data_IF_961754772903
#
_entry.id   IF_961754772903
#
_cell.length_a   1.000
_cell.length_b   1.000
_cell.length_c   1.000
_cell.angle_alpha   90.00
_cell.angle_beta   90.00
_cell.angle_gamma   90.00
#
_symmetry.space_group_name_H-M   'P 1'
#
loop_
_entity.id
_entity.type
_entity.pdbx_description
1 polymer ?
#
# COMPACT_ATOMS: atom_id res chain seq x y z
N UNK A 1 -50.27 -51.81 2.35
CA UNK A 1 -50.24 -50.40 3.01
C UNK A 1 -49.73 -49.97 3.46
N UNK A 2 -48.50 -48.94 3.48
CA UNK A 2 -47.69 -47.85 4.08
C UNK A 2 -45.96 -48.46 5.14
N UNK A 3 -45.26 -48.03 4.30
CA UNK A 3 -44.38 -47.43 4.29
C UNK A 3 -43.72 -46.31 6.00
N UNK A 4 -43.13 -46.80 6.83
CA UNK A 4 -41.75 -45.59 6.40
C UNK A 4 -40.33 -46.58 7.68
N UNK A 5 -39.21 -46.83 7.10
CA UNK A 5 -37.99 -46.99 7.84
C UNK A 5 -37.46 -45.33 8.12
N UNK A 6 -37.52 -44.95 9.24
CA UNK A 6 -36.90 -43.33 9.77
C UNK A 6 -35.50 -43.62 9.58
N UNK A 7 -35.12 -42.28 8.09
CA UNK A 7 -33.73 -42.62 8.11
C UNK A 7 -33.34 -41.48 8.18
N UNK A 8 -32.36 -41.67 9.99
CA UNK A 8 -31.63 -40.53 10.53
C UNK A 8 -30.68 -40.10 9.72
N UNK A 9 -31.17 -38.87 8.59
CA UNK A 9 -30.26 -38.38 7.92
C UNK A 9 -29.04 -37.01 9.42
N UNK A 10 -27.98 -37.86 9.56
CA UNK A 10 -26.89 -36.89 10.37
C UNK A 10 -26.85 -36.05 9.33
N UNK A 11 -27.24 -35.06 9.33
CA UNK A 11 -26.67 -33.26 8.90
C UNK A 11 -25.30 -32.79 9.67
N UNK A 12 -24.39 -34.10 9.36
CA UNK A 12 -23.46 -32.90 9.69
C UNK A 12 -22.89 -31.76 8.91
N UNK A 13 -23.47 -30.67 9.24
CA UNK A 13 -23.09 -29.32 8.96
C UNK A 13 -21.64 -29.23 9.55
N UNK A 14 -20.64 -29.39 8.51
CA UNK A 14 -19.50 -29.56 8.78
C UNK A 14 -19.48 -27.93 8.52
N UNK A 15 -19.15 -27.16 9.75
CA UNK A 15 -18.86 -25.92 10.27
C UNK A 15 -17.56 -25.67 9.53
N UNK A 16 -17.45 -25.62 7.88
CA UNK A 16 -16.24 -24.81 7.07
C UNK A 16 -16.26 -23.65 8.13
N UNK A 17 -15.08 -23.44 8.77
CA UNK A 17 -14.50 -22.82 9.24
C UNK A 17 -14.05 -21.50 7.96
N UNK A 18 -14.49 -20.57 8.13
CA UNK A 18 -14.19 -19.54 6.70
C UNK A 18 -13.17 -19.27 6.88
N UNK A 19 -11.78 -19.32 5.72
CA UNK A 19 -10.64 -19.17 5.81
C UNK A 19 -10.43 -17.58 6.39
N UNK A 20 -9.54 -17.65 7.28
CA UNK A 20 -9.21 -16.38 8.35
C UNK A 20 -7.76 -16.44 8.19
N UNK A 21 -7.36 -14.92 7.99
CA UNK A 21 -6.34 -14.46 8.07
C UNK A 21 -5.63 -14.29 9.20
N UNK A 22 -4.15 -14.14 9.77
CA UNK A 22 -4.18 -13.40 11.07
C UNK A 22 -2.56 -12.80 10.78
N UNK A 23 -3.67 -11.36 10.90
CA UNK A 23 -2.23 -10.21 11.26
C UNK A 23 -1.94 -9.66 12.42
N UNK A 24 -0.13 -10.15 12.36
CA UNK A 24 0.80 -9.51 13.15
C UNK A 24 1.64 -8.77 13.19
N UNK A 25 2.15 -8.17 14.46
CA UNK A 25 3.48 -7.16 14.28
C UNK A 25 3.90 -6.71 15.49
N UNK A 26 5.03 -6.01 15.56
CA UNK A 26 5.58 -4.84 16.23
C UNK A 26 5.51 -3.59 16.09
N UNK A 27 4.85 -2.68 16.57
CA UNK A 27 5.22 -0.85 16.03
C UNK A 27 5.51 -0.58 17.16
N UNK A 28 6.85 0.51 17.36
CA UNK A 28 7.10 1.29 18.56
C UNK A 28 6.17 2.11 18.73
N UNK A 29 5.25 1.89 19.43
CA UNK A 29 4.34 3.20 19.59
C UNK A 29 3.54 3.29 20.68
N UNK A 30 4.08 4.19 21.72
CA UNK A 30 3.61 4.24 22.83
C UNK A 30 2.18 4.43 23.21
N UNK A 31 1.39 5.35 22.50
CA UNK A 31 0.25 5.67 22.63
C UNK A 31 -0.91 5.01 21.70
N UNK A 32 -2.26 5.13 21.72
CA UNK A 32 -3.03 4.17 21.01
C UNK A 32 -2.99 4.29 20.00
N UNK A 33 -2.94 3.61 18.93
CA UNK A 33 -3.01 2.76 17.55
C UNK A 33 -4.26 2.75 17.04
N UNK A 34 -4.87 3.26 16.09
CA UNK A 34 -6.17 3.00 15.56
C UNK A 34 -5.60 1.65 13.98
N UNK A 35 -6.25 1.07 13.97
CA UNK A 35 -6.10 -0.29 13.21
C UNK A 35 -6.99 -0.48 11.93
N UNK A 36 -6.91 0.26 10.44
CA UNK A 36 -7.45 0.60 9.53
C UNK A 36 -6.86 -0.70 8.55
N UNK A 37 -7.91 -1.74 7.79
CA UNK A 37 -7.78 -2.82 6.92
C UNK A 37 -8.76 -2.52 5.64
N UNK A 38 -8.61 -1.63 4.29
CA UNK A 38 -9.10 -1.29 3.21
C UNK A 38 -9.00 -2.83 2.55
N UNK A 39 -10.25 -3.10 1.55
CA UNK A 39 -9.44 -3.43 0.12
C UNK A 39 -9.20 -2.85 -0.60
N UNK A 40 -8.29 -2.66 -1.35
CA UNK A 40 -7.66 -1.41 -2.70
C UNK A 40 -8.35 -1.45 -3.78
N UNK A 41 -9.67 -2.97 -4.20
CA UNK A 41 -10.17 -2.60 -5.37
C UNK A 41 -11.31 -2.19 -4.85
N UNK A 42 -12.22 -2.36 -4.09
CA UNK A 42 -13.68 -2.02 -3.53
C UNK A 42 -13.32 -0.60 -2.99
N UNK A 43 -12.29 -0.25 -2.20
CA UNK A 43 -12.08 0.76 -1.25
C UNK A 43 -12.86 0.38 0.44
N UNK A 44 -13.47 -0.85 0.58
CA UNK A 44 -14.66 -0.87 1.39
C UNK A 44 -13.45 -1.67 2.59
N UNK A 45 -13.57 -0.59 3.60
CA UNK A 45 -12.98 -1.38 5.20
C UNK A 45 -13.66 -2.76 5.53
N UNK A 46 -12.51 -3.45 5.68
CA UNK A 46 -12.92 -4.92 6.36
C UNK A 46 -12.32 -4.99 8.04
N UNK A 47 -11.90 -4.20 8.27
CA UNK A 47 -11.49 -4.18 9.78
C UNK A 47 -11.60 -3.04 10.76
N UNK A 48 -11.57 -2.14 11.18
CA UNK A 48 -11.45 -1.31 12.20
C UNK A 48 -11.08 -1.85 13.37
N UNK A 49 -10.54 -1.85 14.05
CA UNK A 49 -9.61 -2.18 15.64
C UNK A 49 -8.60 -1.39 16.35
N UNK A 50 -8.20 -1.52 17.43
CA UNK A 50 -7.26 -0.09 18.64
C UNK A 50 -6.13 -1.15 19.21
N UNK A 51 -5.35 -1.15 19.28
CA UNK A 51 -4.27 -1.20 19.77
C UNK A 51 -3.72 -0.37 20.75
N UNK A 52 -2.89 -0.88 22.00
CA UNK A 52 -2.61 -0.21 23.17
C UNK A 52 -1.40 -0.78 23.83
N UNK A 53 -0.33 -0.56 23.06
CA UNK A 53 1.30 -1.07 23.17
C UNK A 53 1.39 -1.75 21.77
N UNK A 54 2.82 -2.11 22.14
CA UNK A 54 3.36 -2.23 20.77
C UNK A 54 2.99 -3.53 19.73
N UNK A 55 2.90 -4.52 20.06
CA UNK A 55 2.32 -5.83 19.71
C UNK A 55 1.30 -5.62 19.15
N UNK A 56 0.58 -5.87 17.93
CA UNK A 56 -0.32 -6.35 17.65
C UNK A 56 -1.22 -7.67 16.84
N UNK A 57 -2.48 -8.57 17.31
CA UNK A 57 -2.67 -9.76 16.69
C UNK A 57 -4.49 -9.92 16.59
N UNK A 58 -4.21 -9.79 15.05
CA UNK A 58 -5.54 -9.24 14.21
C UNK A 58 -6.35 -10.67 13.82
N UNK A 59 -7.12 -11.02 13.82
CA UNK A 59 -7.71 -12.12 13.30
C UNK A 59 -8.42 -11.68 12.04
N UNK A 60 -8.57 -11.76 10.78
CA UNK A 60 -9.82 -11.97 10.08
C UNK A 60 -10.41 -12.58 9.02
N UNK A 61 -11.65 -12.78 9.70
CA UNK A 61 -12.17 -13.93 9.13
C UNK A 61 -13.49 -13.95 7.72
N UNK A 62 -12.66 -14.79 6.94
CA UNK A 62 -13.77 -14.61 5.64
C UNK A 62 -13.11 -13.77 4.93
N UNK A 63 -11.73 -13.49 4.96
CA UNK A 63 -11.74 -12.64 3.96
C UNK A 63 -11.06 -13.29 2.26
N UNK A 64 -11.57 -12.83 0.90
CA UNK A 64 -11.17 -13.34 -0.06
C UNK A 64 -9.71 -12.95 -0.80
N UNK A 65 -9.23 -13.31 -1.51
CA UNK A 65 -7.97 -13.17 -2.57
C UNK A 65 -7.46 -11.86 -2.65
N UNK A 66 -6.62 -11.12 -2.81
CA UNK A 66 -6.33 -9.49 -3.19
C UNK A 66 -5.92 -8.28 -2.77
N UNK A 67 -5.18 -7.47 -2.93
CA UNK A 67 -4.57 -6.50 -1.84
C UNK A 67 -5.63 -5.81 -1.17
N UNK A 68 -4.93 -5.44 -0.16
CA UNK A 68 -5.16 -5.10 1.04
C UNK A 68 -4.52 -4.12 1.21
N UNK A 69 -4.96 -2.75 2.15
CA UNK A 69 -4.40 -1.80 2.89
C UNK A 69 -4.53 -1.97 4.16
N UNK A 70 -3.64 -1.94 4.66
CA UNK A 70 -3.35 -2.13 6.34
C UNK A 70 -3.06 -0.39 6.81
N UNK A 71 -3.46 -0.07 7.54
CA UNK A 71 -3.66 1.77 8.01
C UNK A 71 -3.19 1.77 9.26
N UNK A 72 -2.16 2.30 10.11
CA UNK A 72 -2.14 2.29 10.90
C UNK A 72 -1.91 3.77 11.61
N UNK A 73 -2.96 4.55 12.43
CA UNK A 73 -2.67 5.77 12.81
C UNK A 73 -2.90 6.04 14.04
N UNK A 74 -1.98 6.80 14.78
CA UNK A 74 -2.05 7.45 15.99
C UNK A 74 -2.07 9.19 16.43
N UNK A 75 -2.42 9.88 17.64
CA UNK A 75 -2.29 10.74 17.45
C UNK A 75 -1.40 11.71 17.32
N UNK A 76 -0.85 12.65 16.33
CA UNK A 76 -0.05 13.90 16.15
C UNK A 76 -0.12 14.71 17.28
N UNK A 77 1.61 14.89 17.61
CA UNK A 77 1.58 15.96 18.40
C UNK A 77 2.07 17.20 18.13
N UNK A 78 2.62 17.41 17.19
CA UNK A 78 3.30 18.74 16.28
C UNK A 78 2.37 18.84 15.27
N UNK A 79 2.15 20.14 14.81
CA UNK A 79 1.35 20.14 13.94
C UNK A 79 2.64 21.54 13.43
N UNK A 80 2.96 21.60 12.26
CA UNK A 80 3.22 22.63 11.20
C UNK A 80 2.52 24.09 11.64
N UNK A 81 3.25 25.45 11.32
CA UNK A 81 2.31 26.68 11.83
C UNK A 81 1.36 26.69 10.10
N UNK A 82 1.96 25.97 8.89
CA UNK A 82 1.12 26.24 8.03
C UNK A 82 -0.25 25.39 7.90
N UNK A 83 0.10 23.71 8.79
CA UNK A 83 -1.13 22.97 8.77
C UNK A 83 -2.45 23.64 9.85
N UNK A 84 -1.94 24.26 11.31
CA UNK A 84 -2.59 24.91 11.95
C UNK A 84 -4.05 25.69 11.41
N UNK A 85 -3.52 27.08 10.33
CA UNK A 85 -4.13 27.83 9.63
C UNK A 85 -5.50 26.43 8.80
N UNK A 86 -5.13 25.38 8.37
CA UNK A 86 -6.12 24.79 7.84
C UNK A 86 -7.16 24.05 8.64
N UNK A 87 -6.40 23.70 10.15
CA UNK A 87 -7.14 23.22 10.96
C UNK A 87 -7.91 24.10 11.81
N UNK A 88 -8.01 25.34 12.15
CA UNK A 88 -8.57 26.21 12.72
C UNK A 88 -9.53 26.80 11.88
N UNK A 89 -10.11 26.25 10.60
CA UNK A 89 -11.06 26.07 9.39
C UNK A 89 -11.98 25.11 9.53
N UNK A 90 -11.56 24.13 9.64
CA UNK A 90 -12.20 23.05 10.16
C UNK A 90 -12.41 22.22 11.34
N UNK A 91 -12.35 22.52 12.49
CA UNK A 91 -13.02 22.11 13.71
C UNK A 91 -11.92 20.57 14.26
N UNK A 92 -11.83 20.43 15.52
CA UNK A 92 -11.23 19.86 16.50
C UNK A 92 -11.61 18.27 15.81
N UNK A 93 -12.65 17.87 15.45
CA UNK A 93 -12.85 16.25 15.02
C UNK A 93 -12.12 15.57 14.30
N UNK A 94 -10.79 16.59 13.24
CA UNK A 94 -9.72 15.82 12.21
C UNK A 94 -8.31 16.50 12.92
N UNK A 95 -8.32 16.20 14.27
CA UNK A 95 -6.48 16.45 14.49
C UNK A 95 -5.77 15.08 13.84
N UNK A 96 -5.10 16.17 13.07
CA UNK A 96 -4.33 14.61 12.34
C UNK A 96 -3.68 14.03 13.16
N UNK A 97 -3.45 12.96 12.09
CA UNK A 97 -2.89 11.74 13.07
C UNK A 97 -1.38 11.43 11.61
N UNK A 98 -0.60 10.71 13.05
CA UNK A 98 0.74 10.33 12.00
C UNK A 98 -0.21 8.63 10.87
N UNK A 99 -0.31 8.67 9.89
CA UNK A 99 -0.58 7.39 9.66
C UNK A 99 0.88 6.79 8.65
N UNK A 100 0.94 5.50 9.32
CA UNK A 100 1.74 4.78 8.39
C UNK A 100 0.78 3.27 7.43
N UNK A 101 1.12 3.11 6.45
CA UNK A 101 0.36 2.57 5.36
C UNK A 101 1.17 1.22 4.79
N UNK A 102 0.71 0.22 4.47
CA UNK A 102 1.50 -1.12 3.91
C UNK A 102 0.25 -1.91 3.16
N UNK A 103 0.32 -1.60 1.95
CA UNK A 103 0.02 -2.75 1.03
C UNK A 103 0.31 -3.68 0.50
N UNK A 104 -1.02 -4.90 0.96
CA UNK A 104 -0.61 -6.26 0.94
C UNK A 104 -1.23 -7.09 0.58
N UNK A 105 -0.71 -8.23 -0.41
CA UNK A 105 -1.18 -9.25 -0.87
C UNK A 105 -1.68 -10.33 0.05
N UNK A 106 -3.26 -10.70 0.04
CA UNK A 106 -3.90 -11.49 1.64
C UNK A 106 -4.97 -12.35 0.72
N UNK A 107 -4.18 -13.63 1.34
CA UNK A 107 -4.67 -14.99 0.49
C UNK A 107 -4.71 -15.83 1.47
N UNK A 108 -6.47 -16.15 2.17
CA UNK A 108 -5.78 -17.36 3.45
C UNK A 108 -6.01 -18.57 2.66
N UNK A 109 -5.68 -18.78 1.59
CA UNK A 109 -5.61 -20.11 0.57
C UNK A 109 -4.08 -20.72 0.91
N UNK A 110 -3.28 -19.47 0.82
CA UNK A 110 -1.99 -19.95 0.58
C UNK A 110 -1.15 -19.52 2.27
N UNK A 111 -1.70 -18.26 2.66
CA UNK A 111 -0.96 -18.01 3.98
C UNK A 111 -2.19 -17.58 5.00
N UNK A 112 -2.19 -18.07 6.10
CA UNK A 112 -2.83 -17.75 7.02
C UNK A 112 -2.17 -16.89 8.21
N UNK A 113 -1.27 -16.79 7.97
CA UNK A 113 0.12 -15.63 8.85
C UNK A 113 0.78 -14.66 7.76
N UNK A 114 0.54 -13.30 8.43
CA UNK A 114 1.20 -12.35 7.85
C UNK A 114 1.93 -11.48 8.69
N UNK A 115 3.06 -11.31 8.96
CA UNK A 115 3.70 -10.53 9.74
C UNK A 115 4.37 -9.47 9.45
N UNK A 116 4.24 -8.25 10.14
CA UNK A 116 4.21 -6.94 9.77
C UNK A 116 6.04 -6.93 10.78
N UNK A 117 6.94 -5.74 10.59
CA UNK A 117 7.89 -5.46 11.11
C UNK A 117 8.15 -4.16 10.53
N UNK A 118 8.68 -3.10 11.14
CA UNK A 118 9.20 -2.23 11.36
C UNK A 118 10.39 -2.56 10.81
N UNK A 119 12.02 -1.65 9.94
CA UNK A 119 13.36 -1.42 10.20
C UNK A 119 13.59 -1.35 11.62
N UNK A 120 14.35 -2.40 11.95
CA UNK A 120 15.42 -2.44 13.44
C UNK A 120 15.74 -1.21 13.85
N UNK A 121 15.20 -1.09 15.26
CA UNK A 121 16.16 0.04 16.04
C UNK A 121 15.70 1.37 15.59
N UNK A 122 14.67 1.36 14.90
CA UNK A 122 13.53 2.61 14.83
C UNK A 122 12.83 2.78 16.30
N UNK A 123 13.10 4.04 17.18
CA UNK A 123 11.74 4.40 17.87
C UNK A 123 10.39 5.35 17.77
N UNK A 124 9.97 5.57 18.26
CA UNK A 124 8.59 6.40 17.69
C UNK A 124 9.08 7.48 17.56
N UNK A 125 10.22 8.15 18.67
CA UNK A 125 10.44 9.80 17.62
C UNK A 125 11.15 10.10 16.39
N UNK A 126 11.86 8.99 16.31
CA UNK A 126 12.18 8.36 14.65
C UNK A 126 11.46 8.28 13.74
N UNK A 127 10.07 7.87 14.60
CA UNK A 127 9.07 7.32 13.47
C UNK A 127 8.30 7.96 13.11
N UNK A 128 8.06 9.28 14.08
CA UNK A 128 6.87 10.39 13.68
C UNK A 128 7.96 11.03 13.02
N UNK A 129 9.28 11.64 13.15
CA UNK A 129 9.83 12.38 12.62
C UNK A 129 10.30 12.41 10.99
N UNK A 130 10.77 11.48 10.59
CA UNK A 130 10.80 10.68 9.33
C UNK A 130 8.99 10.61 8.54
N UNK A 131 8.22 10.55 9.47
CA UNK A 131 6.80 10.93 8.52
C UNK A 131 6.30 12.34 8.51
N UNK A 132 7.15 13.00 8.90
CA UNK A 132 7.03 14.70 9.26
C UNK A 132 7.44 15.30 7.66
N UNK A 133 8.66 14.27 7.71
CA UNK A 133 9.93 14.61 6.47
C UNK A 133 9.64 14.75 5.14
N UNK A 134 8.30 13.52 5.21
CA UNK A 134 7.62 13.60 3.64
C UNK A 134 9.16 12.57 2.73
N UNK A 135 10.02 12.45 3.39
CA UNK A 135 11.75 12.15 2.97
C UNK A 135 11.79 10.21 3.31
N UNK A 136 10.90 9.65 3.70
CA UNK A 136 10.78 8.41 4.29
C UNK A 136 10.96 6.79 3.71
N UNK A 137 12.01 6.57 4.02
CA UNK A 137 12.12 4.49 3.48
C UNK A 137 12.20 4.21 4.87
N UNK A 138 11.58 4.22 5.87
CA UNK A 138 10.94 3.42 6.74
C UNK A 138 9.86 2.26 6.18
N UNK A 139 10.13 0.97 5.93
CA UNK A 139 9.56 0.19 4.98
C UNK A 139 8.65 -0.78 6.18
N UNK A 140 7.49 -0.43 6.39
CA UNK A 140 7.05 -1.34 6.82
C UNK A 140 6.81 -2.42 6.18
N UNK A 141 7.81 -3.66 6.51
CA UNK A 141 7.88 -4.87 5.94
C UNK A 141 6.82 -5.94 6.19
N UNK A 142 6.56 -6.85 5.38
CA UNK A 142 5.36 -7.97 5.38
C UNK A 142 6.26 -9.28 5.31
N UNK A 143 6.09 -10.32 5.77
CA UNK A 143 6.49 -11.79 5.82
C UNK A 143 5.49 -12.72 5.70
N UNK A 144 5.39 -13.53 4.81
CA UNK A 144 3.73 -14.34 4.73
C UNK A 144 4.62 -15.32 3.57
N UNK A 145 4.05 -16.66 3.64
CA UNK A 145 4.05 -17.72 2.93
C UNK A 145 3.24 -17.46 1.36
N UNK A 146 3.25 -18.23 0.26
CA UNK A 146 2.43 -18.01 -0.93
C UNK A 146 3.51 -17.68 -2.02
N UNK A 147 3.18 -17.99 -3.22
CA UNK A 147 3.61 -17.78 -4.05
C UNK A 147 3.15 -16.20 -4.92
N UNK A 148 1.82 -16.46 -4.88
CA UNK A 148 1.03 -14.76 -5.10
C UNK A 148 1.43 -13.75 -4.29
N UNK A 149 1.52 -14.50 -2.86
CA UNK A 149 1.82 -12.79 -1.90
C UNK A 149 3.45 -12.44 -2.40
N UNK A 150 4.23 -14.10 -2.73
CA UNK A 150 5.68 -13.72 -3.35
C UNK A 150 6.28 -12.72 -4.10
N UNK A 151 5.03 -12.97 -5.58
CA UNK A 151 5.18 -12.05 -6.61
C UNK A 151 4.49 -10.67 -6.41
N UNK A 152 3.61 -10.88 -5.56
CA UNK A 152 3.25 -8.99 -5.32
C UNK A 152 4.25 -8.47 -4.49
N UNK A 153 5.09 -8.69 -3.60
CA UNK A 153 6.19 -8.49 -2.99
C UNK A 153 7.47 -7.62 -4.05
N UNK A 154 7.56 -8.83 -4.68
CA UNK A 154 8.49 -8.40 -6.08
C UNK A 154 7.70 -7.26 -6.75
N UNK A 155 6.68 -7.26 -7.13
CA UNK A 155 6.08 -6.09 -7.91
C UNK A 155 6.30 -5.04 -6.90
N UNK A 156 6.39 -4.97 -5.33
CA UNK A 156 6.22 -3.54 -4.82
C UNK A 156 7.69 -3.28 -4.18
N UNK A 157 8.41 -4.13 -4.76
CA UNK A 157 10.08 -4.01 -4.80
C UNK A 157 10.61 -3.23 -5.90
N UNK A 158 9.96 -3.05 -7.11
CA UNK A 158 10.00 -2.20 -7.85
C UNK A 158 9.80 -0.90 -7.41
N UNK A 159 8.34 -0.72 -7.34
CA UNK A 159 8.32 0.69 -7.09
C UNK A 159 8.78 1.25 -5.71
N UNK A 160 9.43 0.36 -4.27
CA UNK A 160 10.39 0.91 -3.17
C UNK A 160 11.42 1.39 -4.16
N UNK A 161 12.05 0.40 -5.04
CA UNK A 161 13.80 0.98 -5.51
C UNK A 161 13.43 2.08 -6.28
N UNK A 162 12.78 2.75 -7.07
CA UNK A 162 12.96 3.89 -7.89
C UNK A 162 12.27 4.89 -6.85
N UNK A 163 11.40 4.79 -5.44
CA UNK A 163 11.01 5.90 -4.52
C UNK A 163 12.49 5.94 -4.19
N UNK A 164 13.47 4.94 -3.73
CA UNK A 164 14.28 5.38 -3.14
C UNK A 164 15.67 5.89 -4.09
N UNK A 165 15.86 5.40 -5.25
CA UNK A 165 16.77 6.00 -6.46
C UNK A 165 15.93 7.57 -6.26
N UNK A 166 14.66 8.17 -6.38
CA UNK A 166 14.60 9.50 -6.33
C UNK A 166 14.64 10.68 -4.85
N UNK A 167 14.42 9.91 -3.62
CA UNK A 167 15.01 10.24 -2.56
C UNK A 167 16.69 10.93 -2.62
N UNK A 168 17.33 9.38 -2.89
CA UNK A 168 18.84 9.76 -3.24
C UNK A 168 18.81 11.09 -4.11
N UNK A 169 18.11 11.30 -5.00
CA UNK A 169 18.50 12.58 -6.13
C UNK A 169 18.02 13.23 -5.70
N UNK A 170 16.81 13.69 -4.75
CA UNK A 170 17.00 14.31 -3.88
C UNK A 170 17.19 15.62 -3.28
N UNK A 171 17.67 14.09 -2.13
CA UNK A 171 19.18 14.87 -1.31
C UNK A 171 20.40 15.30 -2.11
N UNK A 172 20.87 14.43 -2.64
CA UNK A 172 21.93 15.41 -3.95
C UNK A 172 21.98 16.57 -4.11
N UNK A 173 20.81 17.31 -4.51
CA UNK A 173 20.50 18.03 -4.72
C UNK A 173 20.28 19.07 -3.93
N UNK A 174 19.39 19.02 -2.57
CA UNK A 174 19.54 19.07 -1.88
C UNK A 174 20.71 20.19 -1.14
N UNK A 175 22.14 18.54 -0.55
CA UNK A 175 23.06 19.48 -0.62
C UNK A 175 23.63 20.81 -1.73
N UNK A 176 23.57 20.36 -3.00
CA UNK A 176 24.07 21.25 -3.72
C UNK A 176 23.51 22.68 -3.64
N UNK A 177 22.06 22.74 -3.13
CA UNK A 177 21.30 24.07 -3.12
C UNK A 177 22.07 24.65 -1.69
N UNK A 178 22.23 23.90 -0.32
CA UNK A 178 22.82 23.96 0.53
C UNK A 178 24.06 25.14 0.09
N UNK A 179 25.07 24.08 -0.53
CA UNK A 179 26.16 24.90 -0.61
C UNK A 179 26.47 26.07 -1.09
N UNK A 180 25.08 26.11 -2.79
CA UNK A 180 25.04 27.38 -3.25
C UNK A 180 24.96 28.43 -2.44
N UNK A 181 24.01 28.26 -1.55
CA UNK A 181 23.16 29.44 -0.25
C UNK A 181 24.13 29.57 0.81
N UNK A 182 25.18 28.84 1.15
CA UNK A 182 26.52 29.64 2.15
C UNK A 182 27.51 30.24 1.16
N UNK A 183 27.72 29.84 -0.73
CA UNK A 183 28.17 30.71 -1.35
C UNK A 183 27.82 31.74 -2.17
N UNK A 184 26.72 32.31 -1.45
CA UNK A 184 26.07 33.45 -2.21
C UNK A 184 25.17 33.23 -2.99
N UNK A 185 25.26 32.24 -3.91
CA UNK A 185 24.33 31.96 -5.16
C UNK A 185 23.66 31.69 -5.47
N UNK A 186 22.89 32.44 -5.08
CA UNK A 186 21.13 32.28 -5.17
C UNK A 186 20.33 32.50 -5.97
N UNK A 187 20.88 32.43 -7.44
CA UNK A 187 20.22 32.49 -8.34
C UNK A 187 20.18 30.68 -8.89
N UNK A 188 21.20 30.49 -9.20
CA UNK A 188 21.77 28.92 -9.06
C UNK A 188 20.71 28.26 -8.20
N UNK A 189 21.12 28.41 -7.07
CA UNK A 189 20.20 28.32 -5.49
C UNK A 189 18.87 27.55 -6.36
N UNK A 190 18.11 28.95 -6.89
CA UNK A 190 16.36 29.15 -7.06
C UNK A 190 16.46 28.09 -8.35
N UNK A 191 17.28 28.26 -9.29
CA UNK A 191 17.16 26.94 -10.27
C UNK A 191 16.80 25.68 -10.36
N UNK A 192 18.45 25.75 -9.34
CA UNK A 192 18.18 24.15 -8.80
C UNK A 192 16.55 23.34 -7.91
N UNK A 193 16.83 24.42 -7.04
CA UNK A 193 15.10 24.24 -6.13
C UNK A 193 13.73 24.33 -7.50
N UNK A 194 14.14 24.90 -7.83
CA UNK A 194 12.72 24.43 -9.17
C UNK A 194 12.61 23.18 -9.53
N UNK A 195 14.10 22.71 -9.99
CA UNK A 195 14.33 21.38 -10.45
C UNK A 195 14.05 20.32 -9.90
N UNK A 196 14.00 20.20 -8.53
CA UNK A 196 13.96 19.45 -7.49
C UNK A 196 12.32 18.63 -7.63
N UNK A 197 11.36 19.33 -7.75
CA UNK A 197 10.15 18.94 -8.01
C UNK A 197 9.51 17.85 -8.95
N UNK A 198 10.61 18.04 -10.04
CA UNK A 198 10.40 17.64 -11.24
C UNK A 198 11.45 16.23 -11.54
N UNK A 199 12.28 16.14 -10.71
CA UNK A 199 13.40 14.77 -10.80
C UNK A 199 12.51 13.80 -11.29
N UNK A 200 11.59 13.48 -10.11
CA UNK A 200 10.87 12.23 -10.52
C UNK A 200 10.33 12.00 -12.09
N UNK A 201 9.52 13.43 -12.31
CA UNK A 201 9.19 12.80 -13.60
C UNK A 201 9.67 12.94 -14.66
N UNK A 202 11.19 13.55 -14.90
CA UNK A 202 11.95 13.90 -15.90
C UNK A 202 12.53 12.86 -16.39
N UNK A 203 13.08 11.90 -15.43
CA UNK A 203 13.81 10.79 -15.57
C UNK A 203 13.64 9.36 -14.88
N UNK A 204 12.57 9.08 -13.72
CA UNK A 204 12.56 8.14 -12.87
C UNK A 204 11.64 7.23 -12.91
N UNK A 205 10.56 8.46 -13.85
CA UNK A 205 8.84 7.38 -14.11
C UNK A 205 9.25 6.41 -15.51
N UNK A 206 9.87 7.04 -16.47
CA UNK A 206 9.58 6.27 -17.46
C UNK A 206 10.48 4.80 -17.17
N UNK A 207 11.28 5.15 -16.77
CA UNK A 207 12.14 3.50 -16.09
C UNK A 207 11.19 3.04 -15.63
N UNK A 208 10.72 3.28 -13.95
CA UNK A 208 9.77 2.48 -13.16
C UNK A 208 8.75 2.09 -13.95
N UNK A 209 7.75 2.77 -14.94
CA UNK A 209 6.59 1.87 -16.02
C UNK A 209 7.56 1.18 -16.74
N UNK A 210 8.65 0.92 -17.46
CA UNK A 210 8.98 0.07 -18.47
C UNK A 210 9.38 -1.26 -17.39
N UNK A 211 9.97 -1.17 -16.43
CA UNK A 211 9.69 -2.66 -15.68
C UNK A 211 8.71 -3.46 -14.64
N UNK A 212 7.71 -2.08 -14.38
CA UNK A 212 6.61 -2.31 -14.15
C UNK A 212 5.51 -2.85 -15.09
N UNK A 213 5.13 -2.77 -16.56
CA UNK A 213 5.37 -3.00 -17.44
C UNK A 213 5.70 -4.63 -17.70
N UNK A 214 7.04 -4.51 -17.81
CA UNK A 214 7.67 -6.06 -18.10
C UNK A 214 8.01 -7.07 -16.93
N UNK A 215 7.98 -6.34 -15.38
CA UNK A 215 6.77 -7.73 -14.63
C UNK A 215 5.65 -8.32 -14.81
N UNK A 216 4.81 -7.30 -15.17
CA UNK A 216 3.20 -7.69 -15.31
C UNK A 216 3.07 -8.95 -16.58
N UNK A 217 4.01 -8.46 -17.66
CA UNK A 217 3.80 -9.42 -18.58
C UNK A 217 4.12 -10.32 -18.51
N UNK A 218 5.39 -10.67 -17.97
CA UNK A 218 6.31 -11.80 -17.34
C UNK A 218 5.76 -12.54 -16.80
N UNK A 219 4.52 -12.09 -15.71
CA UNK A 219 3.78 -12.97 -14.92
C UNK A 219 1.80 -12.58 -15.22
N UNK A 220 1.75 -12.48 -16.42
CA UNK A 220 0.23 -11.79 -16.98
C UNK A 220 -0.78 -12.49 -16.83
N UNK A 221 -0.12 -14.38 -16.65
CA UNK A 221 -1.13 -15.53 -15.99
C UNK A 221 -1.29 -15.74 -14.60
N UNK A 222 -0.62 -15.21 -13.60
CA UNK A 222 -0.72 -15.45 -12.39
C UNK A 222 -1.85 -14.24 -12.06
N UNK A 223 -2.37 -14.92 -10.72
CA UNK A 223 -3.51 -14.39 -9.80
C UNK A 223 -3.48 -12.64 -9.38
N UNK A 224 -2.02 -12.19 -8.41
CA UNK A 224 -2.17 -10.93 -8.25
C UNK A 224 -1.94 -10.22 -9.84
N UNK A 225 -1.51 -10.33 -10.74
CA UNK A 225 -1.47 -9.90 -12.09
C UNK A 225 -2.77 -8.40 -12.69
N UNK A 226 -4.28 -9.12 -12.32
CA UNK A 226 -5.13 -8.05 -12.81
C UNK A 226 -5.55 -7.49 -11.50
N UNK A 227 -5.30 -7.33 -10.48
CA UNK A 227 -4.98 -7.06 -9.14
C UNK A 227 -4.08 -5.53 -9.35
N UNK A 228 -2.65 -5.79 -9.47
CA UNK A 228 -1.93 -5.36 -9.67
C UNK A 228 -2.22 -3.70 -10.75
N UNK A 229 -2.82 -4.63 -12.04
CA UNK A 229 -3.32 -3.52 -13.02
C UNK A 229 -4.02 -2.73 -12.72
N UNK A 230 -5.20 -3.35 -12.34
CA UNK A 230 -6.43 -2.57 -11.63
C UNK A 230 -6.18 -1.41 -10.39
N UNK A 231 -4.97 -1.82 -9.80
CA UNK A 231 -4.20 -0.64 -8.68
C UNK A 231 -3.21 0.43 -9.58
N UNK A 232 -3.37 0.37 -10.81
CA UNK A 232 -1.79 1.29 -11.55
C UNK A 232 -2.91 1.96 -12.23
N UNK A 233 -4.33 1.83 -12.71
CA UNK A 233 -4.65 2.42 -13.70
C UNK A 233 -5.65 3.37 -12.83
N UNK A 234 -5.70 4.47 -12.74
CA UNK A 234 -6.79 6.13 -12.00
C UNK A 234 -7.34 6.58 -13.30
N UNK A 235 -6.85 7.03 -14.05
CA UNK A 235 -6.69 7.61 -15.53
C UNK A 235 -7.15 7.12 -16.43
N UNK A 236 -7.37 7.50 -17.74
CA UNK A 236 -7.29 7.03 -18.84
C UNK A 236 -5.86 7.30 -19.28
N UNK A 237 -4.99 8.28 -19.01
CA UNK A 237 -3.33 8.37 -19.48
C UNK A 237 -2.58 6.87 -18.45
N UNK A 238 -2.70 6.45 -17.38
CA UNK A 238 -2.60 5.40 -16.70
C UNK A 238 -3.10 3.92 -18.05
N UNK A 239 -4.42 4.17 -18.26
CA UNK A 239 -4.93 3.09 -19.07
C UNK A 239 -3.79 3.01 -20.65
N UNK A 240 -3.67 3.79 -20.95
CA UNK A 240 -2.58 4.16 -22.54
C UNK A 240 -1.61 3.72 -21.91
N UNK A 241 -1.38 3.76 -20.85
CA UNK A 241 0.56 3.42 -20.25
C UNK A 241 0.32 1.92 -19.81
N UNK A 242 -0.44 1.76 -19.71
CA UNK A 242 -0.15 0.11 -19.30
C UNK A 242 -1.38 -0.97 -20.38
N UNK A 243 -1.58 0.02 -21.55
CA UNK A 243 -2.57 -1.09 -22.40
C UNK A 243 -2.06 -2.09 -22.99
N UNK A 244 -0.83 -2.23 -23.35
CA UNK A 244 0.26 -3.54 -23.81
C UNK A 244 -0.28 -4.78 -22.35
N UNK A 245 -0.64 -4.42 -21.15
CA UNK A 245 -0.56 -5.17 -20.51
C UNK A 245 -1.94 -5.69 -20.00
N UNK A 246 -2.85 -4.88 -20.04
CA UNK A 246 -4.33 -5.00 -20.50
C UNK A 246 -4.77 -5.83 -21.85
N UNK A 247 -3.87 -5.72 -22.96
CA UNK A 247 -4.34 -6.19 -24.04
C UNK A 247 -3.16 -7.87 -24.24
N UNK A 248 -2.90 -8.15 -23.21
CA UNK A 248 -2.33 -9.57 -22.84
C UNK A 248 -3.31 -10.34 -21.96
N UNK A 249 -3.82 -9.55 -21.61
CA UNK A 249 -4.75 -10.09 -20.16
C UNK A 249 -5.66 -11.43 -21.39
N UNK A 250 -6.04 -12.23 -20.38
CA UNK A 250 -7.33 -13.59 -20.93
C UNK A 250 -8.35 -12.92 -21.34
N UNK A 251 -9.23 -13.20 -22.02
CA UNK A 251 -10.53 -12.71 -22.22
C UNK A 251 -11.17 -12.57 -21.00
N UNK A 252 -11.23 -13.92 -20.01
CA UNK A 252 -12.09 -13.90 -19.06
C UNK A 252 -11.94 -12.83 -17.83
N UNK A 253 -10.79 -13.03 -17.13
CA UNK A 253 -9.77 -11.48 -17.22
C UNK A 253 -10.58 -9.82 -17.13
N UNK A 254 -10.21 -9.92 -18.50
CA UNK A 254 -10.95 -8.49 -19.12
C UNK A 254 -12.22 -8.14 -19.34
N UNK A 255 -13.08 -9.46 -19.09
CA UNK A 255 -14.79 -9.46 -19.04
C UNK A 255 -14.75 -9.12 -17.32
N UNK A 256 -14.09 -9.21 -16.38
CA UNK A 256 -14.02 -9.29 -14.59
C UNK A 256 -13.82 -7.74 -14.40
N UNK A 257 -12.68 -7.45 -15.36
CA UNK A 257 -11.49 -5.56 -15.18
C UNK A 257 -12.84 -4.80 -16.03
N UNK A 258 -14.32 -5.03 -17.13
CA UNK A 258 -14.49 -4.36 -17.77
C UNK A 258 -15.63 -3.47 -17.19
N UNK A 259 -16.15 -3.62 -15.85
CA UNK A 259 -17.04 -3.03 -15.14
C UNK A 259 -16.79 -1.58 -14.92
N UNK A 260 -14.97 -1.43 -14.52
CA UNK A 260 -14.13 -0.26 -13.91
C UNK A 260 -13.72 0.10 -15.22
N UNK A 261 -13.08 -0.48 -16.33
CA UNK A 261 -12.14 -0.27 -17.21
C UNK A 261 -12.93 0.17 -18.47
N UNK A 262 -14.15 -0.31 -18.63
CA UNK A 262 -14.99 0.39 -19.75
C UNK A 262 -15.04 1.78 -20.20
N UNK A 263 -14.95 3.01 -18.75
CA UNK A 263 -14.69 4.00 -19.29
C UNK A 263 -13.43 4.44 -20.07
N UNK A 264 -12.45 3.79 -20.09
CA UNK A 264 -11.40 3.77 -20.56
C UNK A 264 -11.23 2.78 -21.94
N UNK A 265 -11.83 2.19 -22.35
CA UNK A 265 -12.55 1.69 -23.73
C UNK A 265 -12.75 1.86 -25.01
N UNK A 266 -12.53 3.62 -24.67
CA UNK A 266 -13.34 4.62 -25.77
C UNK A 266 -12.58 4.92 -26.71
#
# INVERSE_FOLDING_TARGET
MRFLPILLLFLFATCKNSPSVELSGNLPIDSTVYIDLYNAISGKQILLDTIIGHTFHLKIDSIAAGIYTVVFSWKRDILKPTELKRYARFGEGDLPRYVLSKSVWLDPKESRKYTFSISEGLDQSQLEQGLLDEDWGADLSVNAKGENFRLYQEFTDITKKYSLVNLKAKDSLKQIIYKLNESGDLEASRLLNQQLSTVWVNGLRDSLVQEEVSFLKKNIATIPVPYIFYSLVNTQSDFDTYKEVYDALSPKIKETLAKRMSIYLK
#
